data_IF_172464244104
#
_entry.id   IF_172464244104
#
_cell.length_a   1.000
_cell.length_b   1.000
_cell.length_c   1.000
_cell.angle_alpha   90.00
_cell.angle_beta   90.00
_cell.angle_gamma   90.00
#
_symmetry.space_group_name_H-M   'P 1'
#
loop_
_entity.id
_entity.type
_entity.pdbx_description
1 polymer ?
#
# COMPACT_ATOMS: atom_id res chain seq x y z
N UNK A 1 14.65 15.44 1.13
CA UNK A 1 13.58 14.95 1.60
C UNK A 1 12.85 13.68 0.69
N UNK A 2 13.84 12.87 0.54
CA UNK A 2 12.94 11.59 0.18
C UNK A 2 13.03 10.48 0.48
N UNK A 3 12.13 9.93 1.16
CA UNK A 3 11.02 8.93 1.16
C UNK A 3 9.72 9.10 2.07
N UNK A 4 9.00 9.66 1.05
CA UNK A 4 7.51 9.52 0.98
C UNK A 4 6.74 8.25 0.53
N UNK A 5 7.84 6.88 1.43
CA UNK A 5 6.92 5.54 1.18
C UNK A 5 6.81 5.11 1.99
N UNK A 6 5.48 5.32 3.09
CA UNK A 6 5.16 4.11 4.15
C UNK A 6 4.90 2.55 3.85
N UNK A 7 5.29 1.89 4.67
CA UNK A 7 5.47 0.70 4.33
C UNK A 7 3.90 0.11 5.38
N UNK A 8 2.93 1.09 5.04
CA UNK A 8 1.37 1.21 5.16
C UNK A 8 0.93 0.86 3.90
N UNK A 9 1.40 1.10 2.42
CA UNK A 9 0.83 0.46 1.15
C UNK A 9 1.24 -0.94 1.45
N UNK A 10 1.79 -1.67 1.99
CA UNK A 10 2.21 -2.86 2.04
C UNK A 10 1.67 -4.16 3.17
N UNK A 11 1.06 -3.63 3.77
CA UNK A 11 0.17 -4.30 4.70
C UNK A 11 -0.93 -5.42 4.42
N UNK A 12 -1.33 -5.25 3.09
CA UNK A 12 -2.65 -5.47 2.57
C UNK A 12 -2.27 -7.07 1.97
N UNK A 13 -1.08 -7.69 2.00
CA UNK A 13 -0.86 -8.56 1.01
C UNK A 13 -0.67 -10.16 1.87
N UNK A 14 -0.51 -10.06 3.06
CA UNK A 14 0.11 -11.17 3.98
C UNK A 14 -0.88 -12.03 4.37
N UNK A 15 -2.38 -11.33 4.77
CA UNK A 15 -3.25 -12.11 4.96
C UNK A 15 -3.23 -13.72 3.86
N UNK A 16 -3.50 -12.73 2.88
CA UNK A 16 -3.63 -13.44 1.34
C UNK A 16 -3.18 -14.94 1.85
N UNK A 17 -1.65 -14.83 1.94
CA UNK A 17 -0.52 -16.30 1.84
C UNK A 17 -0.93 -16.88 3.33
N UNK A 18 -1.39 -16.35 4.42
CA UNK A 18 -2.23 -16.56 5.60
C UNK A 18 -3.21 -17.75 4.81
N UNK A 19 -4.65 -17.19 4.51
CA UNK A 19 -5.43 -17.57 4.83
C UNK A 19 -5.40 -18.96 3.83
N UNK A 20 -4.77 -18.94 2.24
CA UNK A 20 -4.16 -20.39 1.75
C UNK A 20 -3.97 -21.64 2.49
N UNK A 21 -2.90 -21.15 3.52
CA UNK A 21 -2.70 -21.71 4.65
C UNK A 21 -3.67 -22.27 5.32
N UNK A 22 -4.52 -21.57 5.90
CA UNK A 22 -5.56 -22.04 7.05
C UNK A 22 -7.00 -22.20 6.99
N UNK A 23 -7.26 -22.15 5.54
CA UNK A 23 -8.69 -22.62 4.80
C UNK A 23 -9.32 -24.17 6.11
N UNK A 24 -8.49 -25.04 6.32
CA UNK A 24 -8.62 -26.25 6.61
C UNK A 24 -8.80 -26.78 7.91
N UNK A 25 -8.00 -25.89 8.78
CA UNK A 25 -7.87 -26.46 10.29
C UNK A 25 -8.73 -25.17 11.07
N UNK A 26 -10.05 -25.54 11.25
CA UNK A 26 -10.74 -24.76 12.53
C UNK A 26 -10.11 -25.22 13.77
N UNK A 27 -9.24 -23.82 14.22
CA UNK A 27 -8.76 -23.82 15.67
C UNK A 27 -8.52 -22.28 15.65
N UNK A 28 -9.01 -21.68 16.44
CA UNK A 28 -8.90 -20.26 17.17
C UNK A 28 -7.73 -19.60 17.11
N UNK A 29 -6.74 -18.51 16.75
CA UNK A 29 -6.11 -18.02 17.85
C UNK A 29 -7.16 -16.64 18.82
N UNK A 30 -7.66 -16.94 19.82
CA UNK A 30 -8.43 -16.84 20.69
C UNK A 30 -7.14 -15.65 21.51
N UNK A 31 -7.02 -14.27 21.72
CA UNK A 31 -6.68 -13.51 22.24
C UNK A 31 -7.47 -13.41 23.49
N UNK A 32 -6.91 -14.28 24.68
CA UNK A 32 -7.66 -14.04 25.92
C UNK A 32 -7.45 -12.33 26.58
N UNK A 33 -8.39 -11.89 27.58
CA UNK A 33 -8.57 -10.87 28.23
C UNK A 33 -7.71 -10.13 29.09
N UNK A 34 -6.11 -10.87 29.64
CA UNK A 34 -5.34 -10.70 30.36
C UNK A 34 -4.18 -10.57 30.05
N UNK A 35 -3.84 -10.02 28.28
CA UNK A 35 -2.20 -10.01 27.73
C UNK A 35 -1.70 -10.69 28.08
N UNK A 36 -1.69 -11.88 28.67
CA UNK A 36 -0.67 -13.32 28.26
C UNK A 36 -1.00 -14.33 27.21
N UNK A 37 0.21 -13.75 26.43
CA UNK A 37 0.26 -14.82 25.66
C UNK A 37 0.67 -16.63 25.92
N UNK A 38 -0.18 -17.22 26.57
CA UNK A 38 -0.14 -18.59 27.15
C UNK A 38 -0.74 -18.98 25.84
N UNK A 39 0.55 -20.30 25.21
CA UNK A 39 0.42 -21.27 24.46
C UNK A 39 -0.60 -22.46 25.32
N UNK A 40 -1.68 -22.49 24.95
CA UNK A 40 -2.23 -23.89 25.24
C UNK A 40 -1.74 -25.26 24.61
N UNK A 41 -0.74 -25.74 25.50
CA UNK A 41 0.03 -26.86 24.95
C UNK A 41 -1.20 -28.12 25.06
N UNK A 42 -2.09 -28.49 24.39
CA UNK A 42 -2.99 -29.32 24.34
C UNK A 42 -1.63 -30.47 23.76
N UNK A 43 -1.42 -31.41 24.75
CA UNK A 43 -0.58 -32.63 24.28
C UNK A 43 -1.09 -33.56 23.13
N UNK A 44 -1.95 -33.45 22.77
CA UNK A 44 -2.72 -33.92 21.29
C UNK A 44 -1.54 -33.96 20.36
N UNK A 45 -1.09 -34.98 19.38
CA UNK A 45 -0.18 -34.32 18.64
C UNK A 45 -0.83 -34.00 17.37
N UNK A 46 -0.57 -32.57 17.19
CA UNK A 46 -0.82 -32.01 16.42
C UNK A 46 -0.90 -32.90 14.83
N UNK A 47 -1.80 -32.85 13.93
CA UNK A 47 -2.09 -33.58 12.55
C UNK A 47 -0.98 -32.76 11.67
N UNK A 48 0.42 -33.09 10.97
CA UNK A 48 0.90 -32.73 10.24
C UNK A 48 0.69 -31.77 9.42
N UNK A 49 0.76 -30.71 9.50
CA UNK A 49 0.50 -29.90 8.57
C UNK A 49 0.52 -29.83 7.16
N UNK A 50 -0.88 -29.84 6.40
CA UNK A 50 -0.30 -30.13 4.94
C UNK A 50 -0.11 -28.91 4.67
N UNK A 51 1.50 -28.80 3.83
CA UNK A 51 2.32 -27.57 3.39
C UNK A 51 1.35 -27.82 2.03
N UNK A 52 1.60 -26.48 1.78
CA UNK A 52 0.44 -25.77 0.64
C UNK A 52 1.62 -25.46 -0.36
N UNK A 53 0.86 -26.13 -1.84
CA UNK A 53 2.24 -26.46 -2.78
C UNK A 53 2.65 -24.72 -3.48
N UNK A 54 4.43 -24.69 -3.56
CA UNK A 54 4.53 -23.07 -4.15
C UNK A 54 4.29 -22.68 -5.20
N UNK A 55 4.69 -21.56 -5.85
CA UNK A 55 4.85 -20.55 -5.22
C UNK A 55 3.45 -19.71 -3.94
N UNK A 56 4.23 -18.87 -2.90
CA UNK A 56 3.25 -17.98 -2.11
C UNK A 56 3.15 -16.56 -2.54
N UNK A 57 2.10 -16.17 -3.16
CA UNK A 57 1.37 -14.99 -3.68
C UNK A 57 0.63 -14.55 -2.64
N UNK A 58 0.22 -13.01 -2.60
CA UNK A 58 -0.96 -12.49 -2.60
C UNK A 58 -1.14 -11.14 -3.35
N UNK A 59 -2.15 -10.74 -4.01
CA UNK A 59 -1.90 -9.61 -4.41
C UNK A 59 -3.48 -8.28 -3.88
N UNK A 60 -2.92 -7.57 -4.60
CA UNK A 60 -3.77 -6.09 -4.12
C UNK A 60 -3.76 -5.52 -5.38
N UNK A 61 -5.13 -5.10 -6.25
CA UNK A 61 -5.34 -5.18 -6.98
C UNK A 61 -6.07 -3.30 -6.78
N UNK A 62 -5.57 -2.90 -6.60
CA UNK A 62 -6.15 -1.65 -6.67
C UNK A 62 -6.15 -0.60 -7.45
N UNK A 63 -7.14 0.67 -7.75
CA UNK A 63 -7.73 1.29 -8.97
C UNK A 63 -6.18 2.21 -9.87
N UNK A 64 -5.49 2.33 -9.14
CA UNK A 64 -4.52 2.95 -9.54
C UNK A 64 -2.77 1.67 -9.97
N UNK A 65 -2.73 1.23 -8.70
CA UNK A 65 -1.59 0.30 -8.59
C UNK A 65 -1.92 -1.17 -8.29
N UNK A 66 -1.13 -1.97 -8.86
CA UNK A 66 -1.19 -3.76 -7.99
C UNK A 66 -0.20 -3.72 -7.19
N UNK A 67 -0.72 -4.31 -6.41
CA UNK A 67 0.46 -4.67 -4.96
C UNK A 67 0.63 -6.52 -4.90
N UNK A 68 1.83 -6.83 -5.52
CA UNK A 68 2.54 -8.59 -5.12
C UNK A 68 3.23 -8.54 -4.13
N UNK A 69 2.45 -9.39 -2.68
CA UNK A 69 3.74 -10.03 -2.14
C UNK A 69 4.01 -11.65 -2.77
N UNK A 70 5.11 -11.71 -2.33
CA UNK A 70 5.73 -13.23 -2.86
C UNK A 70 6.70 -13.14 -1.37
N UNK A 71 6.09 -14.40 -1.18
CA UNK A 71 7.18 -15.13 -0.13
C UNK A 71 8.20 -16.25 -0.53
N UNK A 72 9.34 -15.98 -0.58
CA UNK A 72 10.42 -16.55 -0.82
C UNK A 72 11.05 -17.64 0.32
N UNK A 73 10.42 -18.68 0.27
CA UNK A 73 11.25 -19.83 1.28
C UNK A 73 12.90 -20.03 1.19
N UNK A 74 13.69 -19.95 2.49
CA UNK A 74 14.76 -19.51 2.80
C UNK A 74 15.35 -20.91 3.52
N UNK A 75 14.63 -22.04 3.37
CA UNK A 75 14.76 -23.00 4.37
C UNK A 75 14.71 -24.54 3.78
N UNK A 76 14.33 -24.16 2.14
CA UNK A 76 14.55 -25.72 1.62
C UNK A 76 15.41 -26.69 1.53
N UNK A 77 14.97 -27.83 1.86
CA UNK A 77 16.41 -29.24 1.69
C UNK A 77 16.81 -29.49 0.18
N UNK A 78 17.63 -30.10 0.15
CA UNK A 78 18.36 -30.75 -0.94
C UNK A 78 17.43 -31.41 -1.77
N UNK A 79 16.65 -32.31 -1.00
CA UNK A 79 15.36 -33.18 -1.19
C UNK A 79 14.80 -32.38 -2.01
N UNK A 80 14.06 -31.44 -1.15
CA UNK A 80 13.07 -30.11 -1.77
C UNK A 80 13.40 -29.32 -3.34
N UNK A 81 14.46 -29.14 -3.15
CA UNK A 81 15.29 -28.59 -4.30
C UNK A 81 15.20 -29.31 -5.56
N UNK A 82 16.01 -30.82 -5.48
CA UNK A 82 16.24 -31.87 -6.23
C UNK A 82 14.46 -32.20 -6.73
N UNK A 83 13.49 -31.63 -6.18
CA UNK A 83 12.39 -32.52 -6.41
C UNK A 83 11.52 -31.30 -6.51
N UNK A 84 11.92 -29.96 -6.53
CA UNK A 84 11.33 -28.86 -7.13
C UNK A 84 10.78 -28.35 -8.64
N UNK A 85 10.05 -28.75 -9.56
CA UNK A 85 9.92 -28.36 -10.53
C UNK A 85 10.89 -27.05 -10.99
N UNK A 86 11.52 -27.40 -12.04
CA UNK A 86 12.49 -26.49 -13.08
C UNK A 86 11.59 -24.73 -13.74
N UNK A 87 10.17 -25.07 -14.05
CA UNK A 87 9.59 -23.43 -13.76
C UNK A 87 9.51 -22.67 -12.11
N UNK A 88 9.23 -23.81 -11.31
CA UNK A 88 9.47 -23.11 -10.01
C UNK A 88 10.72 -22.25 -9.87
N UNK A 89 11.92 -22.85 -9.80
CA UNK A 89 13.03 -22.57 -10.03
C UNK A 89 13.31 -21.55 -10.55
N UNK A 90 12.86 -21.01 -11.63
CA UNK A 90 12.99 -20.28 -13.01
C UNK A 90 12.38 -19.19 -12.16
N UNK A 91 10.81 -18.62 -11.85
CA UNK A 91 10.14 -17.99 -11.18
C UNK A 91 10.46 -17.49 -9.96
N UNK A 92 11.15 -18.25 -9.12
CA UNK A 92 12.13 -17.75 -8.14
C UNK A 92 13.06 -16.80 -8.05
N UNK A 93 13.89 -17.13 -9.30
CA UNK A 93 14.91 -16.62 -9.92
C UNK A 93 14.87 -15.61 -10.83
N UNK A 94 13.25 -15.54 -11.44
CA UNK A 94 13.41 -14.02 -12.46
C UNK A 94 12.53 -13.28 -11.13
N UNK A 95 12.02 -13.71 -10.29
CA UNK A 95 11.41 -12.67 -8.59
C UNK A 95 12.82 -11.75 -8.24
N UNK A 96 13.54 -12.78 -7.74
CA UNK A 96 14.99 -12.49 -6.50
C UNK A 96 16.40 -11.58 -7.69
N UNK A 97 16.19 -12.34 -9.05
CA UNK A 97 17.35 -11.56 -9.65
C UNK A 97 16.75 -9.89 -10.35
N UNK A 98 15.38 -9.59 -10.35
CA UNK A 98 15.28 -8.39 -11.27
C UNK A 98 14.56 -7.50 -10.14
N UNK A 99 14.95 -6.24 -10.87
CA UNK A 99 14.58 -5.17 -9.70
C UNK A 99 13.54 -4.45 -10.46
N UNK A 100 13.05 -4.75 -11.91
CA UNK A 100 12.20 -4.68 -12.89
C UNK A 100 11.66 -5.60 -13.16
N UNK A 101 10.46 -5.74 -13.78
CA UNK A 101 9.91 -6.76 -14.28
C UNK A 101 8.76 -6.15 -15.83
N UNK A 102 9.24 -6.61 -16.63
CA UNK A 102 8.93 -5.81 -18.39
C UNK A 102 9.04 -4.44 -17.81
N UNK A 103 8.33 -3.19 -18.62
CA UNK A 103 8.62 -1.79 -18.38
C UNK A 103 8.11 -1.20 -17.20
N UNK A 104 7.50 -1.47 -16.30
CA UNK A 104 6.90 -0.93 -15.58
C UNK A 104 6.39 -1.49 -14.03
N UNK A 105 6.81 -2.81 -13.94
CA UNK A 105 6.99 -3.18 -12.71
C UNK A 105 8.43 -3.00 -11.86
N UNK A 106 8.02 -2.76 -10.58
CA UNK A 106 9.09 -2.91 -9.85
C UNK A 106 9.17 -3.62 -8.59
N UNK A 107 10.08 -4.21 -8.02
CA UNK A 107 10.49 -4.64 -6.71
C UNK A 107 11.04 -3.60 -5.58
N UNK A 108 10.45 -3.42 -4.96
CA UNK A 108 11.07 -2.65 -3.67
C UNK A 108 11.89 -3.22 -2.41
N UNK A 109 12.71 -3.17 -3.40
CA UNK A 109 14.07 -4.06 -2.43
C UNK A 109 14.21 -3.54 -1.13
N UNK A 110 14.27 -2.02 -1.22
CA UNK A 110 14.35 -1.53 0.24
C UNK A 110 13.37 -2.22 1.60
N UNK A 111 12.19 -2.34 0.97
CA UNK A 111 10.88 -3.00 1.92
C UNK A 111 11.24 -4.32 2.14
N UNK A 112 12.35 -4.96 1.66
CA UNK A 112 11.96 -6.46 1.88
C UNK A 112 12.17 -6.88 3.48
N UNK A 113 11.46 -7.97 3.66
CA UNK A 113 11.61 -8.55 5.15
C UNK A 113 12.15 -9.64 5.14
N UNK A 114 13.00 -9.60 6.03
CA UNK A 114 13.97 -11.11 6.01
C UNK A 114 13.10 -12.20 7.74
N UNK A 115 13.93 -13.06 7.34
CA UNK A 115 13.53 -13.92 8.43
C UNK A 115 11.93 -14.03 9.04
N UNK A 116 11.07 -14.14 7.86
CA UNK A 116 9.88 -13.92 8.14
C UNK A 116 9.18 -15.62 8.42
N UNK A 117 8.41 -15.94 9.05
CA UNK A 117 8.06 -17.26 9.80
C UNK A 117 6.47 -17.17 8.82
N UNK A 118 6.43 -18.14 8.23
CA UNK A 118 4.95 -18.28 7.82
C UNK A 118 4.60 -19.69 7.24
N UNK A 119 3.03 -20.28 7.77
CA UNK A 119 2.85 -21.85 7.04
C UNK A 119 4.10 -22.39 7.68
N UNK A 120 4.85 -22.51 8.77
CA UNK A 120 5.84 -23.03 9.26
C UNK A 120 7.31 -23.68 8.30
N UNK A 121 7.43 -22.28 7.52
CA UNK A 121 8.61 -21.81 6.78
C UNK A 121 9.55 -20.59 7.13
N UNK A 122 10.51 -20.30 7.08
CA UNK A 122 11.56 -19.48 7.29
C UNK A 122 11.84 -19.26 5.86
N UNK A 123 11.34 -17.61 6.03
CA UNK A 123 11.70 -16.95 4.40
C UNK A 123 12.18 -15.46 4.05
N UNK A 124 11.79 -14.79 3.16
CA UNK A 124 11.89 -13.60 3.05
C UNK A 124 10.45 -13.48 1.99
N UNK A 125 10.11 -12.13 2.22
CA UNK A 125 8.73 -11.01 2.21
C UNK A 125 9.70 -10.15 1.05
N UNK A 126 9.06 -10.60 -0.50
CA UNK A 126 9.61 -9.28 -1.48
C UNK A 126 7.83 -8.95 -1.92
N UNK A 127 8.56 -7.87 -2.00
CA UNK A 127 6.83 -6.49 -2.06
C UNK A 127 7.72 -5.92 -3.91
N UNK A 128 6.46 -6.15 -4.41
CA UNK A 128 6.31 -5.78 -5.96
C UNK A 128 5.38 -5.28 -6.53
N UNK A 129 5.45 -4.03 -7.17
CA UNK A 129 4.29 -2.84 -7.78
C UNK A 129 4.07 -3.05 -9.16
N UNK A 130 3.28 -2.77 -9.86
CA UNK A 130 3.06 -1.55 -11.13
C UNK A 130 1.85 -1.05 -11.48
N UNK A 131 1.92 -0.38 -12.46
CA UNK A 131 0.13 0.22 -12.49
C UNK A 131 -0.64 -0.75 -12.56
N UNK A 132 -1.88 -0.82 -12.49
CA UNK A 132 -2.74 -1.52 -12.72
C UNK A 132 -3.57 -1.34 -14.27
N UNK A 133 -3.22 -0.47 -14.79
CA UNK A 133 -3.81 -0.35 -16.30
C UNK A 133 -2.65 -1.56 -17.20
N UNK A 134 -1.39 -1.72 -16.87
CA UNK A 134 -0.18 -2.97 -17.22
C UNK A 134 -0.55 -4.12 -16.92
N UNK A 135 -2.10 -4.33 -16.27
CA UNK A 135 -2.20 -5.86 -15.78
C UNK A 135 -2.35 -6.46 -16.92
N UNK A 136 -2.96 -6.48 -18.36
CA UNK A 136 -3.18 -7.05 -19.27
C UNK A 136 -1.77 -7.94 -19.17
N UNK A 137 -0.36 -6.63 -19.34
CA UNK A 137 0.97 -7.48 -19.61
C UNK A 137 1.39 -7.80 -18.51
N UNK A 138 0.90 -7.81 -17.48
CA UNK A 138 1.45 -8.80 -16.00
C UNK A 138 0.46 -10.38 -16.48
N UNK A 139 -0.58 -10.29 -16.92
CA UNK A 139 -1.29 -11.85 -17.16
C UNK A 139 -0.30 -12.22 -18.29
N UNK A 140 0.02 -11.04 -19.44
CA UNK A 140 1.28 -12.13 -20.48
C UNK A 140 2.10 -12.55 -20.22
N UNK A 141 3.11 -11.94 -19.46
CA UNK A 141 4.25 -12.50 -18.75
C UNK A 141 4.16 -13.58 -17.41
N UNK A 142 3.03 -13.36 -17.05
CA UNK A 142 2.98 -14.82 -15.73
C UNK A 142 2.12 -16.02 -17.00
N UNK A 143 1.68 -15.91 -17.76
CA UNK A 143 1.71 -16.46 -19.08
C UNK A 143 2.72 -17.44 -19.51
N UNK A 144 4.16 -16.57 -20.14
CA UNK A 144 5.16 -16.70 -20.58
C UNK A 144 6.17 -17.41 -19.85
N UNK A 145 6.25 -17.05 -18.46
CA UNK A 145 6.67 -17.42 -17.54
C UNK A 145 6.20 -18.93 -16.82
N UNK A 146 5.16 -19.38 -17.48
CA UNK A 146 4.19 -20.72 -16.80
C UNK A 146 3.97 -20.39 -15.05
N UNK A 147 3.57 -19.59 -14.87
CA UNK A 147 2.81 -19.50 -13.50
C UNK A 147 1.64 -19.95 -13.38
N UNK A 148 1.01 -20.13 -14.05
CA UNK A 148 -0.05 -20.45 -14.86
C UNK A 148 -0.50 -22.42 -14.45
N UNK A 149 0.77 -22.39 -14.66
CA UNK A 149 0.97 -23.92 -14.71
C UNK A 149 1.20 -24.62 -13.15
N UNK A 150 1.92 -23.80 -12.26
CA UNK A 150 2.23 -23.53 -10.49
C UNK A 150 1.28 -23.57 -9.72
N UNK A 151 0.49 -22.40 -10.26
CA UNK A 151 -0.83 -22.04 -9.26
C UNK A 151 -1.97 -21.82 -9.81
N UNK A 152 -2.62 -22.66 -9.67
CA UNK A 152 -4.17 -22.44 -9.88
C UNK A 152 -5.15 -21.77 -9.19
N UNK A 153 -4.59 -21.37 -7.73
CA UNK A 153 -5.31 -19.81 -7.40
C UNK A 153 -4.58 -18.86 -6.69
N UNK A 154 -4.91 -17.60 -6.97
CA UNK A 154 -4.18 -16.95 -6.15
C UNK A 154 -4.98 -15.85 -5.04
N UNK A 155 -4.53 -15.78 -4.35
CA UNK A 155 -5.46 -14.79 -2.98
C UNK A 155 -5.40 -13.32 -3.40
N UNK A 156 -6.41 -12.83 -3.88
CA UNK A 156 -6.61 -11.43 -4.11
C UNK A 156 -7.42 -10.57 -3.62
N UNK A 157 -6.96 -9.22 -3.55
CA UNK A 157 -8.14 -8.52 -2.81
C UNK A 157 -7.86 -6.90 -3.49
N UNK A 158 -8.75 -5.78 -2.88
CA UNK A 158 -8.99 -4.49 -3.55
C UNK A 158 -10.06 -5.32 -4.73
N UNK A 159 -10.81 -4.10 -5.01
CA UNK A 159 -11.70 -3.75 -6.22
C UNK A 159 -11.26 -4.34 -7.77
N UNK A 160 -10.21 -4.28 -8.21
CA UNK A 160 -9.71 -5.00 -9.33
C UNK A 160 -9.55 -7.11 -9.06
N UNK A 161 -10.06 -7.18 -7.81
CA UNK A 161 -9.89 -8.73 -7.89
C UNK A 161 -11.14 -8.92 -8.33
N UNK A 162 -12.38 -8.28 -8.41
CA UNK A 162 -13.22 -9.07 -9.30
C UNK A 162 -13.57 -8.09 -10.68
N UNK A 163 -12.81 -6.94 -11.12
CA UNK A 163 -12.84 -6.40 -12.05
C UNK A 163 -12.28 -7.60 -13.08
N UNK A 164 -10.92 -7.80 -12.27
CA UNK A 164 -9.80 -8.90 -13.36
C UNK A 164 -10.22 -10.49 -12.82
N UNK A 165 -10.98 -10.92 -12.61
CA UNK A 165 -11.33 -12.26 -12.53
C UNK A 165 -11.70 -12.61 -13.56
N UNK A 166 -12.43 -12.42 -14.08
CA UNK A 166 -12.38 -13.31 -15.72
C UNK A 166 -11.56 -13.41 -16.76
N UNK A 167 -10.50 -12.00 -16.33
CA UNK A 167 -9.46 -12.25 -17.50
C UNK A 167 -8.31 -13.14 -17.16
N UNK A 168 -7.60 -13.23 -15.84
CA UNK A 168 -7.34 -14.15 -14.93
C UNK A 168 -7.70 -15.72 -15.44
N UNK A 169 -8.96 -15.76 -15.30
CA UNK A 169 -9.80 -17.49 -15.60
C UNK A 169 -9.47 -17.85 -17.09
N UNK A 170 -10.08 -16.85 -18.18
CA UNK A 170 -9.54 -16.62 -19.07
C UNK A 170 -8.29 -16.69 -19.79
N UNK A 171 -7.95 -16.58 -19.42
CA UNK A 171 -5.94 -16.01 -20.05
C UNK A 171 -5.12 -16.95 -19.73
N UNK A 172 -5.24 -16.88 -18.27
CA UNK A 172 -3.72 -17.95 -17.50
C UNK A 172 -5.06 -19.18 -16.37
N UNK A 173 -6.18 -19.46 -16.54
CA UNK A 173 -6.78 -20.44 -15.82
C UNK A 173 -6.47 -20.46 -14.76
N UNK A 174 -6.37 -19.30 -14.04
CA UNK A 174 -6.45 -18.40 -12.61
C UNK A 174 -7.38 -18.15 -12.15
N UNK A 175 -7.93 -19.00 -10.83
CA UNK A 175 -9.21 -18.42 -9.77
C UNK A 175 -8.64 -17.62 -9.15
N UNK A 176 -9.10 -15.96 -8.84
CA UNK A 176 -8.33 -14.92 -7.97
C UNK A 176 -9.92 -15.57 -6.31
N UNK A 177 -9.21 -16.00 -5.28
CA UNK A 177 -9.69 -16.27 -3.98
C UNK A 177 -9.45 -14.80 -3.54
N UNK A 178 -10.86 -14.25 -3.62
CA UNK A 178 -10.99 -12.66 -3.38
C UNK A 178 -11.35 -12.55 -1.62
N UNK A 179 -10.58 -11.70 -1.11
CA UNK A 179 -10.43 -11.58 0.22
C UNK A 179 -10.81 -9.95 0.46
N UNK A 180 -11.94 -9.55 1.18
CA UNK A 180 -12.16 -8.10 1.37
C UNK A 180 -10.90 -6.94 1.54
N UNK A 181 -11.04 -6.08 1.23
CA UNK A 181 -9.67 -4.99 1.44
C UNK A 181 -9.40 -4.24 2.72
N UNK A 182 -10.60 -4.14 3.68
CA UNK A 182 -10.38 -3.26 4.76
C UNK A 182 -9.58 -4.85 5.96
N UNK A 183 -9.97 -5.66 5.43
CA UNK A 183 -9.90 -6.45 6.24
C UNK A 183 -8.17 -7.68 6.22
N UNK A 184 -8.00 -7.34 4.79
CA UNK A 184 -6.37 -7.83 4.15
C UNK A 184 -5.92 -6.33 4.78
N UNK A 185 -6.49 -5.26 4.72
CA UNK A 185 -5.21 -4.09 4.78
C UNK A 185 -5.19 -4.43 6.76
N UNK A 186 -6.31 -4.28 7.67
CA UNK A 186 -5.88 -4.57 9.48
C UNK A 186 -4.82 -6.18 9.64
N UNK A 187 -5.22 -7.01 9.17
CA UNK A 187 -4.65 -8.21 9.14
C UNK A 187 -3.03 -8.34 8.98
N UNK A 188 -2.63 -7.03 7.81
CA UNK A 188 -1.54 -7.45 7.35
C UNK A 188 -0.54 -6.46 7.93
N UNK A 189 -1.04 -5.42 8.33
CA UNK A 189 -0.30 -4.49 9.08
C UNK A 189 -0.06 -4.92 10.52
N UNK A 190 -1.25 -5.55 10.97
CA UNK A 190 -0.67 -6.19 12.92
C UNK A 190 0.14 -7.40 12.41
N UNK A 191 0.31 -8.23 11.50
CA UNK A 191 1.39 -9.26 11.13
C UNK A 191 2.70 -8.24 10.71
N UNK A 192 2.69 -7.26 10.01
CA UNK A 192 3.84 -6.66 10.34
C UNK A 192 4.87 -6.46 11.15
N UNK A 193 3.61 -5.61 11.82
CA UNK A 193 4.09 -4.62 13.17
C UNK A 193 4.30 -6.20 14.30
N UNK A 194 3.63 -7.20 14.15
CA UNK A 194 3.97 -8.35 15.17
C UNK A 194 5.62 -9.34 14.74
N UNK A 195 5.71 -9.22 13.88
CA UNK A 195 7.26 -9.66 13.01
C UNK A 195 8.26 -8.60 12.54
N UNK A 196 7.72 -7.51 12.49
CA UNK A 196 8.94 -6.31 12.71
C UNK A 196 8.62 -4.78 13.46
N UNK A 197 9.02 -4.86 14.70
CA UNK A 197 8.23 -3.70 15.83
C UNK A 197 8.47 -2.67 15.33
N UNK A 198 9.49 -2.24 14.64
CA UNK A 198 10.24 -0.86 14.11
C UNK A 198 9.47 -0.16 13.08
N UNK A 199 8.52 -0.53 12.62
CA UNK A 199 7.41 0.07 11.33
C UNK A 199 6.86 1.15 11.52
N UNK A 200 6.20 1.35 12.81
CA UNK A 200 5.42 2.64 12.85
C UNK A 200 6.41 3.73 13.70
N UNK A 201 6.32 4.98 13.15
CA UNK A 201 6.95 5.89 13.58
C UNK A 201 5.67 7.39 13.10
N UNK A 202 6.59 8.11 13.65
CA UNK A 202 5.96 9.34 13.61
C UNK A 202 7.06 10.79 13.35
N UNK A 203 6.84 12.21 13.03
CA UNK A 203 7.98 13.13 13.15
C UNK A 203 7.62 13.77 14.42
N UNK A 204 8.43 14.04 15.07
CA UNK A 204 8.66 14.74 16.29
C UNK A 204 8.93 15.97 15.77
N UNK A 205 8.59 17.44 16.64
CA UNK A 205 8.81 18.48 15.64
C UNK A 205 8.48 18.88 14.47
N UNK A 206 7.89 18.94 14.31
CA UNK A 206 7.05 18.29 12.38
C UNK A 206 7.15 19.88 11.98
N UNK A 207 6.60 20.56 12.81
CA UNK A 207 6.53 22.86 12.04
C UNK A 207 8.31 22.88 12.08
N UNK A 208 9.28 22.75 12.84
CA UNK A 208 10.32 23.03 12.87
C UNK A 208 11.59 21.88 11.75
N UNK A 209 12.09 22.72 10.93
CA UNK A 209 12.79 22.39 9.71
C UNK A 209 13.91 21.69 10.55
N UNK A 210 14.89 22.14 11.39
CA UNK A 210 16.15 21.67 11.95
C UNK A 210 15.76 20.68 13.11
N UNK A 211 14.34 20.69 13.29
CA UNK A 211 14.37 19.92 14.68
C UNK A 211 13.68 18.79 14.56
N UNK A 212 13.20 18.61 12.84
CA UNK A 212 12.16 17.45 12.42
C UNK A 212 13.09 16.16 12.57
N UNK A 213 12.60 15.30 13.64
CA UNK A 213 13.07 14.19 13.36
C UNK A 213 11.92 12.84 13.62
N UNK A 214 12.48 11.80 12.60
CA UNK A 214 11.85 10.35 12.62
C UNK A 214 12.13 9.35 13.52
N UNK A 215 10.83 9.38 14.57
CA UNK A 215 11.14 8.88 15.42
C UNK A 215 10.22 7.19 15.74
N UNK A 216 10.82 6.12 16.10
CA UNK A 216 10.18 5.09 16.39
C UNK A 216 8.67 5.24 17.10
N UNK A 217 7.46 4.58 16.65
CA UNK A 217 6.65 4.63 17.86
C UNK A 217 5.70 3.29 18.23
N UNK A 218 5.90 2.86 19.28
CA UNK A 218 5.50 1.14 20.15
C UNK A 218 3.90 1.04 19.41
N UNK A 219 4.02 0.32 18.89
CA UNK A 219 2.60 0.14 18.15
C UNK A 219 2.07 -1.61 18.89
N UNK A 220 3.19 -2.02 19.87
CA UNK A 220 2.19 -3.25 20.69
C UNK A 220 1.04 -3.49 21.28
N UNK A 221 0.38 -2.01 22.01
CA UNK A 221 -0.75 -2.50 22.21
C UNK A 221 -1.42 -1.30 21.25
N UNK A 222 -2.09 -1.37 20.00
CA UNK A 222 -2.40 -0.57 19.04
C UNK A 222 -4.26 0.01 19.50
N UNK A 223 -4.64 -0.96 20.20
CA UNK A 223 -6.30 -0.40 19.99
C UNK A 223 -6.24 0.77 20.97
N UNK A 224 -7.48 1.68 21.01
CA UNK A 224 -8.32 2.02 19.56
C UNK A 224 -7.03 2.99 18.98
N UNK A 225 -7.60 2.61 17.50
CA UNK A 225 -6.59 3.38 16.68
C UNK A 225 -7.52 3.99 15.27
N UNK A 226 -7.06 4.71 14.39
CA UNK A 226 -7.65 5.51 12.98
C UNK A 226 -6.81 4.87 12.44
N UNK A 227 -7.50 4.35 11.05
CA UNK A 227 -6.52 4.16 9.51
C UNK A 227 -7.12 4.94 8.85
N UNK A 228 -6.27 5.87 8.07
CA UNK A 228 -6.09 6.87 6.98
C UNK A 228 -5.56 5.80 6.13
N UNK A 229 -6.64 5.03 5.07
CA UNK A 229 -5.77 4.70 3.96
C UNK A 229 -6.18 5.57 2.56
N UNK A 230 -4.86 5.93 2.08
CA UNK A 230 -5.27 7.21 1.09
C UNK A 230 -4.36 6.67 -0.27
N UNK A 231 -5.25 5.68 -0.98
CA UNK A 231 -5.29 5.52 -2.15
C UNK A 231 -5.63 6.33 -2.94
N UNK A 232 -5.92 6.02 -4.00
CA UNK A 232 -6.53 6.49 -5.39
C UNK A 232 -8.29 7.44 -4.72
N UNK A 233 -8.91 6.91 -4.04
CA UNK A 233 -9.84 8.24 -3.04
C UNK A 233 -9.30 7.45 -1.71
N UNK A 234 -9.80 7.94 -0.71
CA UNK A 234 -9.34 7.77 0.97
C UNK A 234 -10.36 6.95 2.03
N UNK A 235 -10.09 6.23 2.48
CA UNK A 235 -11.35 5.29 3.43
C UNK A 235 -10.45 5.54 4.75
N UNK A 236 -11.46 6.01 5.60
CA UNK A 236 -11.09 6.34 7.11
C UNK A 236 -11.92 5.05 8.02
N UNK A 237 -10.76 4.24 8.85
CA UNK A 237 -11.64 3.49 9.96
C UNK A 237 -11.12 3.63 11.19
N UNK A 238 -11.98 3.38 11.94
CA UNK A 238 -11.82 3.53 13.63
C UNK A 238 -11.65 2.08 13.99
N UNK A 239 -10.73 1.30 14.68
CA UNK A 239 -10.20 0.03 14.98
C UNK A 239 -10.42 0.00 16.68
N UNK A 240 -11.13 -0.52 16.33
CA UNK A 240 -11.85 -0.84 18.20
C UNK A 240 -10.80 -1.99 18.98
N UNK A 241 -10.52 -3.09 17.83
CA UNK A 241 -9.98 -4.50 18.48
C UNK A 241 -9.51 -5.50 17.53
N UNK A 242 -9.01 -6.36 17.22
CA UNK A 242 -8.46 -7.33 16.33
C UNK A 242 -9.62 -7.40 15.31
N UNK A 243 -10.69 -7.95 15.83
CA UNK A 243 -12.22 -7.80 15.01
C UNK A 243 -12.92 -6.76 14.68
N UNK A 244 -12.74 -5.78 15.56
CA UNK A 244 -13.84 -5.00 16.14
C UNK A 244 -13.21 -3.72 15.20
N UNK A 245 -13.73 -3.44 13.96
CA UNK A 245 -13.60 -1.94 12.99
C UNK A 245 -14.89 -1.28 12.30
N UNK A 246 -14.61 -0.42 11.74
CA UNK A 246 -15.92 0.18 10.99
C UNK A 246 -15.08 0.84 10.31
N UNK A 247 -15.73 1.45 9.12
CA UNK A 247 -15.28 2.49 7.79
C UNK A 247 -16.52 3.49 8.54
N UNK A 248 -15.74 4.66 9.44
CA UNK A 248 -15.98 5.95 9.65
C UNK A 248 -16.25 7.10 8.89
N UNK A 249 -15.25 6.89 7.91
CA UNK A 249 -15.84 7.91 6.95
C UNK A 249 -14.96 7.34 5.58
N UNK A 250 -14.94 8.92 4.23
CA UNK A 250 -13.52 8.71 3.55
C UNK A 250 -14.68 9.63 2.12
N UNK A 251 -13.11 10.14 1.35
CA UNK A 251 -13.67 11.30 0.21
C UNK A 251 -12.78 10.52 -1.27
N UNK A 252 -13.55 11.07 -2.10
CA UNK A 252 -13.32 10.70 -3.46
C UNK A 252 -11.92 11.45 -3.43
N UNK A 253 -11.70 12.43 -2.91
CA UNK A 253 -10.12 13.45 -2.55
C UNK A 253 -8.92 12.46 -2.49
N UNK A 254 -8.70 11.25 -3.17
CA UNK A 254 -7.02 10.82 -2.88
C UNK A 254 -6.05 11.07 -3.44
N UNK A 255 -5.12 10.28 -3.84
CA UNK A 255 -4.14 10.31 -4.57
C UNK A 255 -3.96 10.29 -6.00
N UNK A 256 -5.40 9.33 -6.57
CA UNK A 256 -6.16 9.62 -8.28
C UNK A 256 -6.42 11.08 -8.69
N UNK A 257 -7.44 11.67 -7.31
CA UNK A 257 -7.19 13.53 -7.55
C UNK A 257 -6.33 14.10 -7.88
N UNK A 258 -4.91 13.59 -6.93
CA UNK A 258 -3.94 14.65 -7.17
C UNK A 258 -3.14 14.14 -8.42
N UNK A 259 -3.20 13.26 -8.24
CA UNK A 259 -1.73 13.13 -10.14
C UNK A 259 -3.02 13.10 -10.87
N UNK A 260 -4.38 12.94 -11.15
CA UNK A 260 -5.37 13.20 -12.25
C UNK A 260 -5.07 14.90 -12.68
N UNK A 261 -5.41 15.74 -11.62
CA UNK A 261 -4.72 16.99 -11.57
C UNK A 261 -3.68 17.51 -11.87
N UNK A 262 -2.67 16.82 -11.67
CA UNK A 262 -1.49 17.18 -11.65
C UNK A 262 -1.23 17.34 -13.29
N UNK A 263 -1.80 15.85 -13.74
CA UNK A 263 -1.17 15.46 -14.96
C UNK A 263 -2.16 16.70 -16.04
N UNK A 264 -3.45 17.18 -15.67
CA UNK A 264 -4.19 17.83 -16.78
C UNK A 264 -3.81 19.11 -16.70
N UNK A 265 -2.94 19.57 -15.37
CA UNK A 265 -2.69 21.10 -14.94
C UNK A 265 -1.13 21.04 -15.49
N UNK A 266 -0.05 20.58 -15.00
CA UNK A 266 0.87 20.46 -15.71
C UNK A 266 1.75 19.83 -17.12
N UNK A 267 1.34 19.10 -17.31
CA UNK A 267 1.44 17.73 -18.32
C UNK A 267 2.61 16.54 -18.24
N UNK A 268 2.72 16.53 -16.51
CA UNK A 268 3.20 15.62 -15.99
C UNK A 268 2.84 14.58 -16.33
N UNK A 269 3.24 13.05 -16.62
CA UNK A 269 3.19 11.70 -16.96
C UNK A 269 2.91 10.57 -16.04
N UNK A 270 4.00 11.12 -14.79
CA UNK A 270 4.27 9.92 -13.94
C UNK A 270 3.93 10.67 -12.25
N UNK A 271 3.25 9.87 -11.24
CA UNK A 271 3.57 10.55 -10.23
C UNK A 271 4.73 11.05 -9.22
N UNK A 272 6.08 10.14 -9.64
CA UNK A 272 6.84 10.94 -9.15
C UNK A 272 7.19 12.05 -9.57
N UNK A 273 6.88 12.32 -11.54
CA UNK A 273 7.15 14.15 -11.77
C UNK A 273 6.27 14.89 -11.29
N UNK A 274 5.24 14.20 -10.48
CA UNK A 274 4.03 15.32 -9.98
C UNK A 274 4.37 15.34 -8.74
N UNK A 275 5.49 15.23 -7.93
CA UNK A 275 6.11 15.01 -6.71
C UNK A 275 7.15 16.21 -7.07
N UNK A 276 8.05 15.94 -7.89
CA UNK A 276 9.38 16.79 -8.25
C UNK A 276 8.90 17.89 -8.57
N UNK A 277 7.36 18.14 -9.33
CA UNK A 277 7.19 19.78 -9.51
C UNK A 277 6.51 20.19 -8.66
N UNK A 278 5.84 19.58 -7.48
CA UNK A 278 5.42 19.91 -6.40
C UNK A 278 6.82 20.66 -5.39
N UNK A 279 7.92 19.94 -5.24
CA UNK A 279 8.65 20.19 -4.43
C UNK A 279 9.26 21.54 -4.80
N UNK A 280 8.97 21.91 -6.08
CA UNK A 280 9.83 23.26 -6.57
C UNK A 280 8.72 24.23 -6.68
N UNK A 281 7.33 24.12 -6.51
CA UNK A 281 6.29 24.76 -6.67
C UNK A 281 6.38 25.55 -5.43
N UNK A 282 5.58 26.85 -5.40
CA UNK A 282 5.01 27.44 -4.41
C UNK A 282 3.98 27.90 -4.69
N UNK A 283 3.07 27.33 -3.45
CA UNK A 283 1.71 27.26 -3.74
C UNK A 283 1.23 28.43 -3.61
N UNK A 284 1.34 29.71 -2.67
CA UNK A 284 1.01 30.78 -2.27
C UNK A 284 0.89 32.04 -3.85
N UNK A 285 1.50 31.26 -4.70
CA UNK A 285 1.26 32.33 -6.33
C UNK A 285 0.34 31.41 -7.33
N UNK A 286 -0.95 30.55 -5.91
CA UNK A 286 -2.12 29.91 -6.94
C UNK A 286 -3.01 30.04 -5.95
N UNK A 287 -2.92 29.74 -4.71
CA UNK A 287 -3.91 29.61 -3.45
C UNK A 287 -4.28 31.28 -2.88
N UNK A 288 -5.17 31.32 -2.21
CA UNK A 288 -5.54 32.55 -1.62
C UNK A 288 -5.21 32.46 0.07
N UNK A 289 -4.34 32.99 0.66
CA UNK A 289 -4.19 33.02 1.91
C UNK A 289 -5.06 34.15 2.50
N UNK A 290 -4.71 33.74 4.42
CA UNK A 290 -6.08 34.84 5.12
C UNK A 290 -5.30 36.59 4.80
N UNK A 291 -4.27 36.27 5.11
CA UNK A 291 -3.94 38.28 4.44
C UNK A 291 -3.73 38.68 3.20
N UNK A 292 -4.62 38.00 2.24
CA UNK A 292 -4.77 38.21 1.18
C UNK A 292 -6.61 39.02 0.86
N UNK A 293 -7.07 38.20 2.23
CA UNK A 293 -8.78 38.73 2.12
C UNK A 293 -8.51 39.80 3.63
N UNK A 294 -8.19 40.05 4.32
CA UNK A 294 -7.99 40.39 5.98
C UNK A 294 -7.08 41.11 5.90
N UNK A 295 -6.13 41.72 5.01
CA UNK A 295 -4.58 42.50 4.95
C UNK A 295 -3.70 41.82 5.84
N UNK A 296 -3.91 40.64 6.70
CA UNK A 296 -2.80 40.29 8.35
C UNK A 296 -3.58 39.30 8.30
N UNK A 297 -3.60 38.90 9.96
CA UNK A 297 -4.22 37.87 10.69
C UNK A 297 -5.99 38.01 10.94
N UNK A 298 -6.41 36.74 10.61
CA UNK A 298 -8.19 36.69 10.97
C UNK A 298 -8.03 37.26 13.07
N UNK A 299 -7.72 38.21 13.83
CA UNK A 299 -7.46 37.62 15.20
C UNK A 299 -8.68 37.43 15.46
N UNK A 300 -10.06 37.46 15.30
CA UNK A 300 -11.28 36.91 16.07
C UNK A 300 -11.26 36.13 16.16
N UNK A 301 -10.61 34.62 15.20
CA UNK A 301 -10.93 33.27 15.47
C UNK A 301 -9.38 33.05 15.56
N UNK A 302 -8.54 33.86 15.36
CA UNK A 302 -6.82 33.36 15.66
C UNK A 302 -6.67 32.81 14.12
N UNK A 303 -6.84 33.07 13.17
CA UNK A 303 -6.19 32.48 12.27
C UNK A 303 -5.02 32.89 11.53
N UNK A 304 -3.95 32.48 11.38
CA UNK A 304 -2.88 33.34 10.71
C UNK A 304 -3.23 33.63 9.58
N UNK A 305 -2.50 34.81 9.19
CA UNK A 305 -1.94 35.40 7.48
C UNK A 305 -1.87 34.96 6.62
N UNK A 306 -0.83 33.82 6.99
CA UNK A 306 -0.28 32.76 6.38
C UNK A 306 -1.19 31.42 5.60
N UNK A 307 -2.58 31.47 6.56
CA UNK A 307 -3.25 29.77 6.73
C UNK A 307 -3.67 30.07 5.45
N UNK A 308 -3.78 29.15 4.11
CA UNK A 308 -4.68 28.98 3.12
C UNK A 308 -5.96 28.97 3.51
N UNK A 309 -6.73 30.71 3.13
CA UNK A 309 -8.33 30.50 3.25
C UNK A 309 -8.89 29.98 1.64
N UNK A 310 -8.19 29.88 0.60
CA UNK A 310 -9.47 29.63 -0.39
C UNK A 310 -7.69 28.69 -1.48
N UNK A 311 -7.77 27.39 -1.66
CA UNK A 311 -7.37 26.80 -2.69
C UNK A 311 -8.34 27.14 -3.99
N UNK A 312 -7.29 27.21 -5.04
CA UNK A 312 -7.75 27.49 -6.27
C UNK A 312 -7.13 27.13 -7.36
N UNK A 313 -7.96 27.19 -8.65
CA UNK A 313 -7.35 26.79 -9.83
C UNK A 313 -6.32 27.58 -10.33
N UNK A 314 -5.55 26.72 -11.68
CA UNK A 314 -4.54 27.83 -12.35
C UNK A 314 -5.15 28.31 -13.09
N UNK A 315 -6.37 28.18 -13.33
CA UNK A 315 -7.47 28.96 -14.42
C UNK A 315 -7.93 30.00 -13.75
N UNK A 316 -8.63 30.36 -12.67
CA UNK A 316 -8.87 31.68 -11.59
C UNK A 316 -7.49 32.44 -11.43
N UNK A 317 -6.62 31.96 -11.41
CA UNK A 317 -5.32 32.75 -10.91
C UNK A 317 -4.88 33.12 -12.25
N UNK A 318 -4.45 32.84 -13.30
CA UNK A 318 -4.83 32.77 -14.38
C UNK A 318 -5.57 34.06 -15.16
N UNK A 319 -6.81 33.73 -14.99
CA UNK A 319 -7.69 34.96 -15.23
C UNK A 319 -7.84 36.23 -14.13
N UNK A 320 -7.64 36.02 -13.00
CA UNK A 320 -7.49 36.79 -12.50
C UNK A 320 -5.80 37.91 -12.49
N UNK A 321 -4.77 37.10 -12.59
CA UNK A 321 -4.03 37.49 -13.33
C UNK A 321 -4.10 38.70 -14.57
N UNK A 322 -4.99 38.11 -15.39
CA UNK A 322 -5.18 39.02 -16.89
C UNK A 322 -6.31 40.18 -16.77
N UNK A 323 -7.12 40.01 -15.50
CA UNK A 323 -7.85 41.09 -14.59
C UNK A 323 -6.87 42.34 -14.31
N UNK A 324 -5.74 42.02 -13.30
CA UNK A 324 -4.95 43.07 -12.98
C UNK A 324 -4.27 43.40 -14.19
N UNK A 325 -3.65 42.51 -15.18
CA UNK A 325 -3.22 43.30 -16.24
C UNK A 325 -3.96 44.22 -17.32
N UNK A 326 -5.33 44.01 -17.09
CA UNK A 326 -5.91 44.76 -17.65
C UNK A 326 -6.62 46.30 -17.44
N UNK A 327 -6.53 46.54 -15.84
CA UNK A 327 -6.42 47.08 -15.00
C UNK A 327 -5.11 47.93 -14.65
N UNK A 328 -3.87 47.73 -14.91
CA UNK A 328 -3.35 48.37 -15.33
C UNK A 328 -2.86 49.08 -16.72
N UNK A 329 -3.75 48.44 -17.68
CA UNK A 329 -3.50 49.10 -19.04
C UNK A 329 -4.87 50.59 -19.04
N UNK A 330 -5.75 50.51 -18.22
CA UNK A 330 -6.37 51.72 -18.07
C UNK A 330 -6.19 52.58 -17.44
N UNK A 331 -5.39 53.68 -16.95
CA UNK A 331 -4.83 55.12 -16.29
C UNK A 331 -4.58 55.43 -17.51
N UNK A 332 -5.75 56.14 -18.06
CA UNK A 332 -4.94 57.30 -19.19
C UNK A 332 -5.37 58.59 -18.22
#
# INVERSE_FOLDING_TARGET
MNSFRSKSFTSFVLYSINHSSFVRSSTFFTMSADGSCKRILDNSPCPPIKRHPMPWFGMDIGGTLCKLVYFEPKDITPDEENSEIETLKNIRKYLTKNKAYGSTGHRDTHLQMNDVHIGGRRGVLHFIRFPTSEMNHFIELAKSKGMATLVTTVCATGGGAFKFEDTFRKEVNMKLEKCDELDCLIRGMLFIEGNYPVECYYWANSTSEDKCTKVQYDFTNPYPFIIVNIGSGVSVLAVYGPNNYKRISGTSLGGGTFLGLCCLLTGCNSFEEAIELATSGDNTKVDKLVRDIYGGNYERFGLPGDLVASRRSVGTAYQQNRRNILDDVYIR
#
